data_IF_627222900229
#
_entry.id   IF_627222900229
#
_cell.length_a   1.000
_cell.length_b   1.000
_cell.length_c   1.000
_cell.angle_alpha   90.00
_cell.angle_beta   90.00
_cell.angle_gamma   90.00
#
_symmetry.space_group_name_H-M   'P 1'
#
loop_
_entity.id
_entity.type
_entity.pdbx_description
1 polymer ?
#
# COMPACT_ATOMS: atom_id res chain seq x y z
N UNK A 1 -10.04 13.24 -18.37
CA UNK A 1 -10.35 11.81 -18.63
C UNK A 1 -10.36 11.38 -16.62
N UNK A 2 -11.40 10.51 -16.53
CA UNK A 2 -12.10 10.58 -15.44
C UNK A 2 -11.03 9.01 -15.25
N UNK A 3 -10.10 8.28 -14.39
CA UNK A 3 -9.37 7.03 -14.02
C UNK A 3 -9.56 6.41 -12.73
N UNK A 4 -9.45 5.11 -12.61
CA UNK A 4 -9.39 4.58 -11.23
C UNK A 4 -8.22 5.12 -10.53
N UNK A 5 -7.92 4.91 -9.29
CA UNK A 5 -6.83 5.72 -8.53
C UNK A 5 -7.19 5.09 -6.98
N UNK A 6 -5.79 4.87 -6.46
CA UNK A 6 -5.52 4.34 -4.74
C UNK A 6 -4.96 5.92 -4.03
N UNK A 7 -5.84 5.76 -3.40
CA UNK A 7 -5.20 7.10 -1.94
C UNK A 7 -4.87 6.18 -0.99
N UNK A 8 -3.99 6.03 -0.33
CA UNK A 8 -3.31 5.46 0.38
C UNK A 8 -3.07 6.92 1.89
N UNK A 9 -4.00 6.67 3.00
CA UNK A 9 -3.85 7.83 3.94
C UNK A 9 -3.79 7.00 5.57
N UNK A 10 -3.08 7.66 6.16
CA UNK A 10 -2.24 7.79 7.66
C UNK A 10 -2.39 8.75 8.53
N UNK A 11 -2.49 8.50 10.16
CA UNK A 11 -1.92 9.34 10.76
C UNK A 11 -0.54 9.35 11.61
N UNK A 12 0.21 9.84 10.87
CA UNK A 12 1.70 9.23 11.38
C UNK A 12 1.99 9.52 12.83
N UNK A 13 2.15 8.83 14.00
CA UNK A 13 2.53 9.37 15.47
C UNK A 13 3.24 8.09 16.14
N UNK A 14 3.81 9.08 17.19
CA UNK A 14 4.23 8.01 18.34
C UNK A 14 3.60 6.94 18.92
N UNK A 15 3.64 5.78 19.03
CA UNK A 15 2.71 5.16 19.65
C UNK A 15 3.32 3.60 19.81
N UNK A 16 2.81 3.02 20.82
CA UNK A 16 3.26 1.62 21.29
C UNK A 16 2.21 0.77 20.61
N UNK A 17 0.93 0.83 19.77
CA UNK A 17 -0.01 0.41 19.29
C UNK A 17 0.35 0.96 17.62
N UNK A 18 0.00 -0.54 16.76
CA UNK A 18 -0.18 -0.28 15.63
C UNK A 18 -1.14 0.82 15.20
N UNK A 19 -0.66 1.81 14.09
CA UNK A 19 -1.50 2.76 13.69
C UNK A 19 -1.67 1.92 12.39
N UNK A 20 -3.27 2.25 11.97
CA UNK A 20 -4.33 1.76 10.92
C UNK A 20 -4.82 3.20 10.14
N UNK A 21 -4.64 3.56 9.10
CA UNK A 21 -4.95 4.64 7.93
C UNK A 21 -6.04 3.43 7.08
N UNK A 22 -6.58 4.19 5.80
CA UNK A 22 -7.79 3.95 5.07
C UNK A 22 -6.87 3.90 3.55
N UNK A 23 -6.39 2.80 2.86
CA UNK A 23 -6.43 2.38 1.51
C UNK A 23 -7.83 2.84 0.86
N UNK A 24 -8.09 3.74 -0.25
CA UNK A 24 -8.98 4.07 -1.13
C UNK A 24 -9.43 3.55 -2.58
N UNK A 25 -9.94 3.22 -2.90
CA UNK A 25 -10.29 2.95 -4.68
C UNK A 25 -11.09 3.64 -4.84
N UNK A 26 -10.87 4.48 -5.70
CA UNK A 26 -11.82 5.39 -6.59
C UNK A 26 -12.14 4.71 -8.72
N UNK A 27 -13.74 5.04 -8.39
CA UNK A 27 -13.34 4.44 -9.73
C UNK A 27 -13.93 6.01 -10.64
N UNK A 28 -14.04 5.59 -12.04
CA UNK A 28 -14.22 7.04 -12.68
C UNK A 28 -15.50 7.37 -12.29
N UNK A 29 -16.35 6.75 -12.55
CA UNK A 29 -18.08 7.47 -11.95
C UNK A 29 -17.89 8.07 -10.08
N UNK A 30 -16.75 8.01 -9.78
CA UNK A 30 -16.66 8.84 -8.50
C UNK A 30 -17.02 7.44 -7.49
N UNK A 31 -17.57 6.78 -7.35
CA UNK A 31 -17.93 5.64 -6.60
C UNK A 31 -16.52 5.31 -5.84
N UNK A 32 -16.33 5.06 -4.97
CA UNK A 32 -15.65 4.35 -3.79
C UNK A 32 -15.43 3.35 -2.97
N UNK A 33 -14.50 2.14 -2.42
CA UNK A 33 -14.21 1.57 -2.11
C UNK A 33 -12.79 2.13 -1.01
N UNK A 34 -12.97 2.03 0.70
CA UNK A 34 -12.38 1.87 1.48
C UNK A 34 -11.95 0.70 2.20
N UNK A 35 -10.57 0.21 2.50
CA UNK A 35 -9.59 -0.83 2.53
C UNK A 35 -8.49 -0.25 4.38
N UNK A 36 -9.23 -0.92 5.40
CA UNK A 36 -8.57 -0.45 6.72
C UNK A 36 -6.91 -1.21 6.43
N UNK A 37 -6.02 -0.24 6.08
CA UNK A 37 -4.65 -0.75 5.76
C UNK A 37 -3.89 0.07 6.90
N UNK A 38 -2.84 -0.49 6.71
CA UNK A 38 -1.32 0.31 7.73
C UNK A 38 0.15 0.25 6.57
N UNK A 39 0.77 0.56 7.15
CA UNK A 39 2.31 0.30 6.56
C UNK A 39 3.39 0.82 7.68
N UNK A 40 4.46 0.03 7.69
CA UNK A 40 5.25 0.34 8.85
C UNK A 40 5.00 -0.49 10.21
N UNK A 41 5.95 -0.41 10.73
CA UNK A 41 5.49 -1.30 12.34
C UNK A 41 5.50 -0.32 13.06
N UNK A 42 4.99 -0.98 14.44
CA UNK A 42 4.78 -0.59 15.58
C UNK A 42 5.44 0.23 15.86
N UNK A 43 5.72 1.53 16.86
CA UNK A 43 7.03 2.51 17.06
C UNK A 43 7.47 2.82 15.68
N UNK A 44 7.53 2.66 14.40
CA UNK A 44 8.11 3.14 13.75
C UNK A 44 7.13 3.70 12.41
N UNK A 45 5.96 4.34 13.10
CA UNK A 45 4.96 5.45 12.43
C UNK A 45 4.84 6.69 12.62
N UNK A 46 5.33 7.22 13.18
CA UNK A 46 5.74 8.63 13.21
C UNK A 46 6.29 9.31 12.14
N UNK A 47 6.71 10.43 11.76
CA UNK A 47 6.88 11.63 10.65
C UNK A 47 8.32 11.57 11.15
N UNK A 48 8.73 11.01 10.24
CA UNK A 48 10.39 11.09 9.71
C UNK A 48 10.80 9.62 9.48
N UNK A 49 9.80 8.82 9.92
CA UNK A 49 10.35 7.52 10.35
C UNK A 49 9.94 6.70 8.50
N UNK A 50 9.49 7.47 7.64
CA UNK A 50 9.54 6.57 6.10
C UNK A 50 10.73 6.19 5.47
N UNK A 51 11.92 6.95 6.19
CA UNK A 51 13.16 6.25 5.34
C UNK A 51 14.24 5.25 6.02
N UNK A 52 13.46 4.78 7.69
CA UNK A 52 13.66 3.98 8.75
C UNK A 52 13.75 2.34 7.89
N UNK A 53 14.98 2.31 6.87
CA UNK A 53 14.66 0.74 6.74
C UNK A 53 14.47 -0.39 7.22
N UNK A 54 13.55 -1.46 6.63
CA UNK A 54 12.98 -2.56 7.37
C UNK A 54 12.06 -2.10 8.04
N UNK A 55 11.15 -0.86 8.35
CA UNK A 55 10.68 -0.79 9.73
C UNK A 55 9.58 0.03 9.16
N UNK A 56 10.08 1.17 8.27
CA UNK A 56 9.54 2.69 8.05
C UNK A 56 7.88 2.31 7.43
N UNK A 57 7.07 3.30 7.48
CA UNK A 57 5.92 3.02 6.47
C UNK A 57 6.41 3.85 5.03
N UNK A 58 5.84 3.11 3.86
CA UNK A 58 6.23 3.96 2.53
C UNK A 58 6.55 5.75 2.76
N UNK A 59 7.57 5.82 1.31
CA UNK A 59 7.66 7.17 1.41
C UNK A 59 6.07 7.79 0.96
N UNK A 60 5.95 9.40 0.91
CA UNK A 60 4.87 9.94 1.15
C UNK A 60 5.60 10.82 -0.69
N UNK A 61 4.94 11.66 -1.00
CA UNK A 61 5.41 12.25 -2.19
C UNK A 61 6.14 11.96 -3.64
N UNK A 62 5.77 10.57 -3.68
CA UNK A 62 6.11 10.10 -5.07
C UNK A 62 5.06 9.97 -6.39
N UNK A 63 5.09 9.95 -7.35
CA UNK A 63 3.86 9.73 -8.07
C UNK A 63 3.98 7.99 -8.30
N UNK A 64 3.24 6.87 -7.31
CA UNK A 64 3.45 5.55 -7.46
C UNK A 64 2.63 5.63 -8.40
N UNK A 65 2.87 4.47 -8.87
CA UNK A 65 1.91 3.55 -9.74
C UNK A 65 1.89 1.88 -9.18
N UNK A 66 0.60 1.43 -9.21
CA UNK A 66 0.20 -0.49 -8.94
C UNK A 66 -0.25 -0.97 -10.42
N UNK A 67 0.37 -2.15 -10.42
CA UNK A 67 -0.32 -2.84 -11.67
C UNK A 67 -1.69 -3.91 -11.32
N UNK A 68 -2.15 -3.51 -11.90
CA UNK A 68 -3.56 -4.79 -11.93
C UNK A 68 -3.55 -5.75 -11.48
N UNK A 69 -2.23 -6.48 -12.25
CA UNK A 69 -2.51 -7.82 -11.97
C UNK A 69 -1.51 -8.10 -10.46
N UNK A 70 -1.28 -8.97 -9.78
CA UNK A 70 -0.17 -9.46 -9.37
C UNK A 70 0.36 -10.33 -9.37
N UNK A 71 1.60 -10.78 -8.73
CA UNK A 71 2.22 -11.93 -8.69
C UNK A 71 2.62 -12.75 -7.43
N UNK A 72 2.63 -13.86 -7.26
CA UNK A 72 2.36 -14.95 -6.42
C UNK A 72 3.74 -14.44 -5.53
N UNK A 73 4.48 -14.80 -4.25
CA UNK A 73 4.81 -14.73 -3.47
C UNK A 73 4.95 -16.11 -2.54
N UNK A 74 6.17 -16.43 -2.41
CA UNK A 74 6.33 -17.64 -1.41
C UNK A 74 6.34 -17.69 0.02
N UNK A 75 7.14 -15.77 0.00
CA UNK A 75 7.85 -15.49 1.22
C UNK A 75 6.67 -15.35 2.61
N UNK A 76 7.43 -16.11 3.46
CA UNK A 76 6.43 -16.27 5.14
C UNK A 76 6.10 -14.61 5.35
N UNK A 77 5.19 -14.09 5.78
CA UNK A 77 4.70 -12.91 6.16
C UNK A 77 3.73 -12.06 5.03
N UNK A 78 4.38 -12.77 3.49
CA UNK A 78 3.57 -11.94 2.54
C UNK A 78 3.48 -12.72 1.48
N UNK A 79 3.32 -14.29 2.30
CA UNK A 79 2.75 -15.06 1.40
C UNK A 79 1.17 -15.07 0.34
N UNK A 80 1.61 -15.51 -0.89
CA UNK A 80 -0.18 -14.64 -1.79
C UNK A 80 0.25 -14.03 -2.49
N UNK A 81 -0.32 -13.53 -3.15
CA UNK A 81 -0.49 -12.10 -4.09
C UNK A 81 -0.10 -10.93 -3.55
N UNK A 82 0.87 -10.15 -4.37
CA UNK A 82 1.60 -9.07 -4.10
C UNK A 82 1.72 -8.21 -5.67
N UNK A 83 0.73 -6.98 -5.37
CA UNK A 83 0.95 -6.12 -5.67
C UNK A 83 2.30 -5.28 -5.87
N UNK A 84 3.12 -4.95 -6.84
CA UNK A 84 4.23 -4.39 -6.60
C UNK A 84 4.18 -2.54 -6.53
N UNK A 85 4.74 -2.08 -6.45
CA UNK A 85 4.37 -0.86 -6.01
C UNK A 85 5.52 0.06 -6.90
N UNK A 86 5.20 0.79 -8.33
CA UNK A 86 6.26 1.43 -8.55
C UNK A 86 6.48 2.93 -8.22
N UNK A 87 7.19 3.98 -8.77
CA UNK A 87 9.10 3.58 -8.73
C UNK A 87 9.42 2.68 -7.92
N UNK A 88 10.15 1.41 -7.94
CA UNK A 88 11.46 0.84 -7.54
C UNK A 88 12.58 0.90 -7.80
N UNK A 89 13.41 1.53 -6.87
CA UNK A 89 13.08 1.99 -5.86
C UNK A 89 13.06 3.29 -5.88
N UNK A 90 12.48 3.80 -4.37
CA UNK A 90 12.07 5.24 -4.54
C UNK A 90 13.60 5.80 -3.59
N UNK A 91 13.87 7.20 -4.06
CA UNK A 91 15.04 8.00 -3.33
C UNK A 91 14.75 9.19 -2.96
N UNK A 92 15.34 10.24 -1.92
CA UNK A 92 15.44 11.25 -1.35
C UNK A 92 16.44 11.27 -0.90
N UNK A 93 17.07 12.33 -0.82
CA UNK A 93 18.58 13.02 -0.12
C UNK A 93 18.97 12.26 0.31
N UNK A 94 19.70 11.37 -0.59
CA UNK A 94 20.33 10.04 0.16
C UNK A 94 19.78 9.00 0.49
N UNK A 95 18.91 8.84 1.31
CA UNK A 95 17.74 8.06 1.71
C UNK A 95 17.27 6.78 -0.13
N UNK A 96 16.70 5.82 0.41
CA UNK A 96 16.96 4.34 -0.50
C UNK A 96 15.53 3.59 -0.04
N UNK A 97 14.40 3.65 -0.90
CA UNK A 97 13.29 2.56 -0.21
C UNK A 97 13.04 1.80 -1.40
N UNK A 98 13.02 0.47 -1.34
CA UNK A 98 12.95 -0.19 -2.38
C UNK A 98 11.56 -1.44 -2.02
N UNK A 99 11.04 -2.75 -2.80
CA UNK A 99 10.33 -3.70 -2.47
C UNK A 99 9.47 -3.35 -1.65
N UNK A 100 8.73 -1.97 -2.52
CA UNK A 100 7.27 -1.92 -1.42
C UNK A 100 6.16 -2.59 -2.53
N UNK A 101 5.14 -2.67 -1.96
CA UNK A 101 4.08 -3.54 -1.90
C UNK A 101 2.55 -3.12 -1.45
N UNK A 102 1.68 -3.59 -2.11
CA UNK A 102 0.38 -4.02 -1.35
C UNK A 102 0.35 -5.71 -1.61
N UNK A 103 -0.09 -5.96 -0.25
CA UNK A 103 -0.53 -7.10 0.30
C UNK A 103 -1.31 -7.46 1.34
N UNK A 104 -1.48 -8.58 1.46
CA UNK A 104 -2.31 -8.86 2.88
C UNK A 104 -1.55 -8.91 4.35
N UNK A 105 -1.77 -8.61 4.98
CA UNK A 105 -1.43 -8.89 6.43
C UNK A 105 -2.11 -10.19 7.22
N UNK A 106 -0.60 -11.26 6.68
CA UNK A 106 -0.49 -12.56 6.87
C UNK A 106 0.09 -12.85 8.35
N UNK A 107 -0.33 -11.97 9.11
CA UNK A 107 -0.61 -13.03 10.75
C UNK A 107 0.60 -12.39 11.53
N UNK A 108 1.19 -11.10 10.34
CA UNK A 108 2.68 -10.34 11.53
C UNK A 108 2.18 -8.55 11.39
N UNK A 109 1.89 -8.14 12.54
CA UNK A 109 1.05 -7.07 12.34
C UNK A 109 2.13 -5.72 11.57
N UNK A 110 1.80 -4.93 10.89
CA UNK A 110 2.33 -4.02 10.18
C UNK A 110 3.56 -4.52 8.97
N UNK A 111 4.43 -3.43 8.26
CA UNK A 111 4.99 -3.97 7.49
C UNK A 111 6.56 -2.94 7.39
N UNK A 112 7.40 -3.73 6.43
CA UNK A 112 8.67 -3.33 6.42
C UNK A 112 8.38 -1.65 5.16
N UNK A 113 7.56 -1.47 4.93
CA UNK A 113 7.24 -0.17 3.81
C UNK A 113 6.04 -0.79 3.25
N UNK A 114 5.45 -1.78 2.98
CA UNK A 114 4.10 -1.79 2.01
C UNK A 114 3.30 -1.47 2.87
N UNK A 115 2.37 -1.38 1.77
CA UNK A 115 1.00 -0.89 2.41
C UNK A 115 -0.03 -2.09 2.80
N UNK A 116 -0.47 -2.96 3.74
CA UNK A 116 -1.23 -3.64 3.87
C UNK A 116 -2.43 -3.82 4.57
N UNK A 117 -3.41 -4.99 3.68
CA UNK A 117 -4.77 -4.67 4.25
C UNK A 117 -4.99 -6.03 5.88
N UNK A 118 -5.80 -4.93 6.76
CA UNK A 118 -6.00 -5.20 7.70
C UNK A 118 -6.71 -6.62 7.57
N UNK A 119 -7.76 -6.98 6.84
CA UNK A 119 -8.44 -7.72 6.75
C UNK A 119 -8.98 -9.38 5.86
N UNK A 120 -8.82 -10.45 5.95
CA UNK A 120 -8.88 -11.32 4.12
C UNK A 120 -9.87 -10.61 3.41
N UNK A 121 -10.90 -10.70 3.99
CA UNK A 121 -12.50 -10.11 3.48
C UNK A 121 -12.35 -8.91 3.10
N UNK A 122 -11.57 -7.71 2.59
CA UNK A 122 -10.87 -6.54 2.32
C UNK A 122 -10.16 -7.06 1.21
N UNK A 123 -9.04 -7.70 2.03
CA UNK A 123 -8.37 -8.13 0.63
C UNK A 123 -8.42 -8.87 -0.67
N UNK A 124 -9.51 -9.74 -0.04
CA UNK A 124 -10.42 -10.57 -0.81
C UNK A 124 -10.83 -9.47 -2.78
N UNK A 125 -11.74 -8.63 -1.55
CA UNK A 125 -12.22 -7.34 -2.19
C UNK A 125 -11.58 -6.76 -2.74
N UNK A 126 -10.41 -6.36 -2.39
CA UNK A 126 -9.41 -5.50 -3.44
C UNK A 126 -8.81 -6.23 -4.38
N UNK A 127 -8.46 -7.38 -4.66
CA UNK A 127 -7.93 -8.23 -5.63
C UNK A 127 -9.07 -8.28 -6.13
N UNK A 128 -10.31 -8.81 -6.34
CA UNK A 128 -11.45 -9.24 -7.50
C UNK A 128 -11.56 -7.80 -7.77
N UNK A 129 -11.32 -6.83 -7.09
CA UNK A 129 -11.54 -5.50 -7.80
C UNK A 129 -10.12 -4.84 -8.62
N UNK A 130 -9.21 -5.05 -8.60
CA UNK A 130 -8.41 -5.21 -9.42
C UNK A 130 -8.33 -5.83 -10.54
N UNK A 131 -8.49 -7.52 -10.68
CA UNK A 131 -8.74 -8.29 -11.35
C UNK A 131 -9.68 -7.66 -12.59
N UNK A 132 -11.34 -7.05 -11.87
CA UNK A 132 -11.94 -6.52 -12.69
C UNK A 132 -11.50 -5.46 -13.40
N UNK A 133 -10.57 -4.51 -12.78
CA UNK A 133 -9.91 -3.40 -13.47
C UNK A 133 -8.73 -3.73 -14.93
N UNK A 134 -8.15 -5.08 -14.10
CA UNK A 134 -7.20 -5.45 -15.68
C UNK A 134 -8.00 -6.26 -16.72
N UNK A 135 -9.32 -6.89 -16.49
CA UNK A 135 -10.13 -7.35 -17.23
C UNK A 135 -10.44 -6.05 -18.57
N UNK A 136 -10.27 -4.62 -17.67
CA UNK A 136 -11.10 -3.50 -18.95
C UNK A 136 -9.84 -3.21 -19.17
N UNK A 137 -9.14 -3.46 -19.57
CA UNK A 137 -7.94 -3.46 -20.16
C UNK A 137 -6.87 -2.47 -19.75
N UNK A 138 -6.92 -2.06 -18.20
CA UNK A 138 -6.65 -1.24 -17.27
C UNK A 138 -5.08 -1.68 -16.89
N UNK A 139 -3.59 -1.38 -17.41
CA UNK A 139 -2.48 -2.38 -16.70
C UNK A 139 -2.07 -1.57 -15.34
N UNK A 140 -2.04 -0.23 -15.20
CA UNK A 140 -1.78 0.34 -13.87
C UNK A 140 -3.01 1.34 -13.49
N UNK A 141 -2.95 1.68 -12.09
CA UNK A 141 -3.62 2.66 -11.72
C UNK A 141 -2.34 3.86 -10.53
N UNK A 142 -2.62 4.84 -10.70
CA UNK A 142 -2.00 5.88 -9.78
C UNK A 142 -2.29 5.32 -8.11
N UNK A 143 -1.24 5.62 -7.44
CA UNK A 143 -1.30 5.45 -6.06
C UNK A 143 -0.76 6.49 -5.65
N UNK A 144 -1.53 7.75 -4.65
CA UNK A 144 -1.16 8.23 -3.79
C UNK A 144 -0.95 8.04 -1.99
N UNK A 145 0.33 8.60 -1.58
CA UNK A 145 0.29 8.21 -0.22
C UNK A 145 0.29 9.88 0.84
N UNK A 146 -0.18 9.72 1.41
CA UNK A 146 -0.64 11.08 2.01
C UNK A 146 -0.72 11.16 3.45
N UNK A 147 0.24 11.52 4.38
CA UNK A 147 0.06 11.64 6.00
C UNK A 147 -0.06 12.66 6.59
N UNK A 148 -1.17 12.80 8.01
CA UNK A 148 -1.64 13.62 8.68
C UNK A 148 -1.16 13.85 10.09
#
# INVERSE_FOLDING_TARGET
>A
MKRHSLAFTMSLAASNDLIYGSLKLTYPDKGYIEYSATSGCTQWQQPGDEWARGKGPIPSGFEYQIPTVPYWLPTRGIEGFFFHITPDPVSESGHVRSELGIHFDANVPGSAGCIVLKNFPGWQRFCDRMEAIAKSGIKSIPLSVNYN
#
